data_IF_039665486273
#
_entry.id   IF_039665486273
#
_cell.length_a   1.000
_cell.length_b   1.000
_cell.length_c   1.000
_cell.angle_alpha   90.00
_cell.angle_beta   90.00
_cell.angle_gamma   90.00
#
_symmetry.space_group_name_H-M   'P 1'
#
loop_
_entity.id
_entity.type
_entity.pdbx_description
1 polymer ?
#
# COMPACT_ATOMS: atom_id res chain seq x y z
N UNK A 1 1.05 11.81 13.28
CA UNK A 1 1.08 10.49 12.20
C UNK A 1 2.24 10.58 11.77
N UNK A 2 3.38 9.36 11.77
CA UNK A 2 4.27 9.80 11.36
C UNK A 2 4.25 8.62 9.85
N UNK A 3 4.46 9.07 8.46
CA UNK A 3 4.43 7.95 7.02
C UNK A 3 5.06 6.71 7.27
N UNK A 4 6.32 6.68 8.17
CA UNK A 4 6.46 5.45 8.68
C UNK A 4 5.90 4.24 9.55
N UNK A 5 4.96 4.72 9.96
CA UNK A 5 3.76 4.04 10.80
C UNK A 5 2.77 3.91 10.51
N UNK A 6 2.45 4.21 9.10
CA UNK A 6 1.18 4.26 7.84
C UNK A 6 1.93 2.76 7.15
N UNK A 7 3.17 3.35 6.73
CA UNK A 7 3.71 2.39 5.50
C UNK A 7 3.58 1.01 6.32
N UNK A 8 4.15 0.29 7.56
CA UNK A 8 3.91 -0.34 8.26
C UNK A 8 2.53 -1.02 8.50
N UNK A 9 1.27 0.01 8.97
CA UNK A 9 0.20 -0.10 8.48
C UNK A 9 -0.39 -0.82 7.86
N UNK A 10 -0.39 -0.49 6.33
CA UNK A 10 -0.73 -0.99 5.01
C UNK A 10 0.13 -1.97 4.69
N UNK A 11 1.28 -2.91 5.30
CA UNK A 11 2.07 -3.94 4.72
C UNK A 11 1.17 -4.86 5.77
N UNK A 12 1.10 -4.38 6.80
CA UNK A 12 0.45 -5.13 7.59
C UNK A 12 -0.97 -5.63 7.24
N UNK A 13 -2.31 -4.70 6.54
CA UNK A 13 -3.60 -4.72 6.43
C UNK A 13 -3.46 -5.93 4.88
N UNK A 14 -2.44 -5.32 3.62
CA UNK A 14 -1.96 -6.49 2.86
C UNK A 14 -1.89 -7.42 3.13
N UNK A 15 -1.00 -7.78 4.08
CA UNK A 15 -0.11 -9.38 4.35
C UNK A 15 -1.47 -10.02 5.27
N UNK A 16 -2.09 -9.15 5.26
CA UNK A 16 -3.49 -9.75 6.20
C UNK A 16 -4.60 -10.06 5.53
N UNK A 17 -5.09 -10.03 3.97
CA UNK A 17 -5.34 -9.91 2.99
C UNK A 17 -4.91 -10.97 1.82
N UNK A 18 -3.68 -10.85 2.08
CA UNK A 18 -3.36 -11.99 1.49
C UNK A 18 -2.78 -11.64 -0.22
N UNK A 19 -2.52 -9.98 -0.18
CA UNK A 19 -2.01 -9.30 -1.50
C UNK A 19 -0.53 -9.19 -1.47
N UNK A 20 -0.02 -9.49 -2.47
CA UNK A 20 1.54 -8.90 -2.60
C UNK A 20 1.63 -7.70 -2.86
N UNK A 21 2.69 -7.12 -2.19
CA UNK A 21 3.30 -5.61 -2.16
C UNK A 21 3.07 -5.11 -3.63
N UNK A 22 3.82 -6.16 -4.59
CA UNK A 22 4.09 -5.83 -6.13
C UNK A 22 3.02 -5.13 -6.44
N UNK A 23 1.17 -6.13 -6.11
CA UNK A 23 0.16 -5.37 -6.65
C UNK A 23 0.13 -3.69 -6.70
N UNK A 24 0.08 -3.40 -4.98
CA UNK A 24 0.02 -2.21 -4.66
C UNK A 24 0.89 -0.99 -5.46
N UNK A 25 2.09 -1.85 -5.70
CA UNK A 25 2.96 -1.27 -6.60
C UNK A 25 2.17 -0.41 -7.80
N UNK A 26 1.92 -1.53 -8.43
CA UNK A 26 1.34 -1.94 -10.02
C UNK A 26 0.20 -1.02 -9.91
N UNK A 27 -0.85 -0.69 -8.78
CA UNK A 27 -1.87 -0.25 -8.94
C UNK A 27 -1.67 1.39 -8.18
N UNK A 28 -0.54 1.96 -7.56
CA UNK A 28 -0.26 2.76 -6.90
C UNK A 28 0.72 3.78 -8.05
N UNK A 29 1.30 2.96 -8.74
CA UNK A 29 2.23 3.64 -10.41
C UNK A 29 3.85 3.93 -9.07
N UNK A 30 3.93 3.10 -8.39
CA UNK A 30 5.32 3.41 -8.05
C UNK A 30 6.24 2.14 -7.93
N UNK A 31 7.89 2.12 -7.93
CA UNK A 31 8.48 1.47 -7.66
C UNK A 31 8.71 0.60 -6.33
N UNK A 32 8.88 -0.41 -5.93
CA UNK A 32 9.31 -0.94 -5.08
C UNK A 32 10.22 -0.21 -4.66
N UNK A 33 11.71 0.13 -5.16
CA UNK A 33 12.54 0.73 -4.63
C UNK A 33 12.24 2.05 -4.27
N UNK A 34 11.13 2.87 -4.61
CA UNK A 34 10.60 3.72 -3.98
C UNK A 34 10.35 3.79 -2.84
N UNK A 35 8.98 2.44 -2.19
CA UNK A 35 8.65 2.43 -1.56
C UNK A 35 9.71 2.10 -0.26
N UNK A 36 10.91 1.29 -0.36
CA UNK A 36 11.40 0.83 -0.12
C UNK A 36 12.72 2.22 0.66
N UNK A 37 12.86 3.06 -0.19
CA UNK A 37 13.43 4.44 -0.05
C UNK A 37 12.83 5.06 1.53
N UNK A 38 11.00 5.15 1.20
CA UNK A 38 10.07 5.64 2.05
C UNK A 38 10.08 4.72 3.31
N UNK A 39 10.12 3.87 3.63
CA UNK A 39 9.90 2.86 4.48
C UNK A 39 11.86 3.18 5.38
N UNK A 40 12.81 3.10 4.43
CA UNK A 40 14.02 3.25 5.22
C UNK A 40 13.80 4.99 5.75
N UNK A 41 12.85 5.39 5.61
CA UNK A 41 13.41 7.43 5.65
C UNK A 41 14.01 8.11 4.98
N UNK A 42 14.84 7.69 3.90
CA UNK A 42 15.30 7.99 3.02
C UNK A 42 14.82 9.22 2.40
N UNK A 43 13.99 9.11 2.13
CA UNK A 43 12.93 10.16 1.43
C UNK A 43 11.90 10.47 1.49
N UNK A 44 11.08 10.91 1.57
CA UNK A 44 9.69 11.50 1.71
C UNK A 44 8.65 11.24 0.60
N UNK A 45 7.40 10.68 0.71
CA UNK A 45 6.56 10.76 -0.54
C UNK A 45 6.05 12.32 -0.68
N UNK A 46 5.67 12.45 -2.11
CA UNK A 46 4.66 13.80 -2.60
C UNK A 46 3.34 13.35 -1.36
N UNK A 47 2.85 14.06 -1.19
CA UNK A 47 1.45 13.80 -0.18
C UNK A 47 0.74 13.59 -1.30
N UNK A 48 0.64 13.52 -2.79
CA UNK A 48 -0.17 13.39 -4.43
C UNK A 48 0.00 12.04 -3.88
N UNK A 49 0.81 11.23 -4.52
CA UNK A 49 1.87 10.38 -4.50
C UNK A 49 1.52 9.01 -3.61
N UNK A 50 1.20 9.73 -1.98
CA UNK A 50 1.02 9.17 -1.03
C UNK A 50 -0.69 9.05 -0.34
N UNK A 51 -1.85 9.70 -1.07
CA UNK A 51 -2.75 9.51 -1.60
C UNK A 51 -2.86 9.01 -2.45
N UNK A 52 -2.68 8.49 -3.57
CA UNK A 52 -2.64 7.46 -4.80
C UNK A 52 -2.22 6.30 -3.96
N UNK A 53 -1.10 5.90 -3.13
CA UNK A 53 -0.86 4.66 -2.68
C UNK A 53 -1.67 4.25 -1.64
N UNK A 54 -2.51 4.88 -0.55
CA UNK A 54 -3.06 4.50 0.42
C UNK A 54 -4.34 4.33 -0.57
N UNK A 55 -5.21 5.27 -1.08
CA UNK A 55 -6.35 4.87 -1.91
C UNK A 55 -6.06 3.44 -2.73
N UNK A 56 -5.12 3.27 -3.64
CA UNK A 56 -4.76 1.86 -3.72
C UNK A 56 -4.64 0.97 -3.01
N UNK A 57 -4.25 0.85 -1.97
CA UNK A 57 -4.18 -0.43 -0.73
C UNK A 57 -5.93 -0.28 0.14
N UNK A 58 -6.69 0.50 0.19
CA UNK A 58 -7.57 0.64 0.22
C UNK A 58 -8.71 -0.36 -0.73
N UNK A 59 -8.66 0.09 -1.93
CA UNK A 59 -9.39 -0.67 -3.13
C UNK A 59 -9.01 -1.95 -3.44
N UNK A 60 -7.52 -2.46 -3.23
CA UNK A 60 -7.33 -3.98 -3.10
C UNK A 60 -7.67 -4.38 -1.86
N UNK A 61 -7.84 -3.90 -0.80
CA UNK A 61 -8.24 -4.54 0.59
C UNK A 61 -9.60 -4.28 0.22
N UNK A 62 -10.79 -3.78 -0.40
CA UNK A 62 -12.08 -3.71 -0.62
C UNK A 62 -12.28 -5.03 -1.55
N UNK A 63 -11.73 -4.98 -2.65
CA UNK A 63 -11.63 -6.17 -3.97
C UNK A 63 -11.48 -7.38 -3.28
N UNK A 64 -10.80 -7.10 -2.56
CA UNK A 64 -10.40 -9.28 -1.86
C UNK A 64 -11.36 -9.53 -0.85
N UNK A 65 -11.76 -8.41 -0.10
CA UNK A 65 -13.05 -8.46 0.91
C UNK A 65 -14.30 -9.17 0.29
N UNK A 66 -14.27 -8.35 -0.93
CA UNK A 66 -15.56 -8.40 -1.90
C UNK A 66 -15.84 -9.90 -2.66
N UNK A 67 -14.18 -9.97 -3.07
CA UNK A 67 -14.49 -11.59 -3.89
C UNK A 67 -14.69 -12.50 -2.28
N UNK A 68 -14.39 -12.18 -1.35
CA UNK A 68 -14.39 -13.73 -0.39
C UNK A 68 -16.01 -13.78 -0.24
N UNK A 69 -16.82 -13.34 -0.37
CA UNK A 69 -18.38 -12.97 0.37
C UNK A 69 -19.23 -13.77 -0.80
N UNK A 70 -18.49 -13.65 -1.93
CA UNK A 70 -19.50 -14.54 -3.13
C UNK A 70 -19.42 -15.87 -3.34
N UNK A 71 -18.25 -16.27 -2.39
CA UNK A 71 -18.16 -18.01 -2.42
C UNK A 71 -18.60 -18.54 -1.50
#
# INVERSE_FOLDING_TARGET
MTIHTDIENIERRLRLARIPLQRLFQEAGINGSTWTRWRAQKTSPRLNTWNDVTRAADELILKKAGEGARA
#
